data_IF_025312287145
#
_entry.id   IF_025312287145
#
_cell.length_a   1.000
_cell.length_b   1.000
_cell.length_c   1.000
_cell.angle_alpha   90.00
_cell.angle_beta   90.00
_cell.angle_gamma   90.00
#
_symmetry.space_group_name_H-M   'P 1'
#
loop_
_entity.id
_entity.type
_entity.pdbx_description
1 polymer ?
#
# COMPACT_ATOMS: atom_id res chain seq x y z
N UNK A 1 4.21 22.02 1.98
CA UNK A 1 3.59 22.17 3.07
C UNK A 1 2.12 20.88 2.90
N UNK A 2 2.01 20.49 4.04
CA UNK A 2 0.84 19.15 4.34
C UNK A 2 -0.05 19.98 5.03
N UNK A 3 -1.87 19.49 4.46
CA UNK A 3 -2.90 20.16 4.48
C UNK A 3 -3.93 19.37 4.98
N UNK A 4 -3.34 18.77 6.24
CA UNK A 4 -4.46 17.02 6.58
C UNK A 4 -5.95 17.99 7.21
N UNK A 5 -6.62 16.97 6.91
CA UNK A 5 -8.53 16.74 6.88
C UNK A 5 -8.90 17.82 6.18
N UNK A 6 -8.36 17.47 4.66
CA UNK A 6 -8.86 18.41 3.74
C UNK A 6 -9.96 17.67 2.36
N UNK A 7 -11.02 17.74 2.10
CA UNK A 7 -11.71 17.54 1.11
C UNK A 7 -11.76 18.27 -0.39
N UNK A 8 -11.32 17.95 -1.40
CA UNK A 8 -11.10 18.52 -2.80
C UNK A 8 -12.87 18.75 -3.39
N UNK A 9 -13.01 19.86 -3.47
CA UNK A 9 -14.19 20.21 -4.24
C UNK A 9 -13.97 20.49 -6.02
N UNK A 10 -13.00 21.30 -6.38
CA UNK A 10 -13.02 21.04 -7.60
C UNK A 10 -11.45 21.72 -7.99
N UNK A 11 -11.01 21.39 -9.37
CA UNK A 11 -9.80 22.54 -9.81
C UNK A 11 -10.42 23.95 -10.66
N UNK A 12 -9.54 24.68 -10.89
CA UNK A 12 -10.18 25.80 -11.21
C UNK A 12 -9.49 26.47 -12.21
N UNK A 13 -9.60 26.87 -13.50
CA UNK A 13 -8.70 27.25 -14.34
C UNK A 13 -9.46 27.39 -15.75
N UNK A 14 -9.54 27.31 -16.80
CA UNK A 14 -9.99 27.43 -18.05
C UNK A 14 -9.45 26.74 -18.73
N UNK A 15 -8.37 27.33 -19.70
CA UNK A 15 -7.54 26.74 -20.42
C UNK A 15 -5.93 26.16 -20.45
N UNK A 16 -5.58 26.73 -18.63
CA UNK A 16 -4.45 25.79 -17.44
C UNK A 16 -5.61 25.85 -15.99
N UNK A 17 -4.66 25.15 -15.47
CA UNK A 17 -5.21 25.21 -14.04
C UNK A 17 -4.44 26.25 -13.72
N UNK A 18 -5.47 27.06 -12.54
CA UNK A 18 -5.26 28.29 -11.63
C UNK A 18 -4.86 27.89 -10.28
N UNK A 19 -5.96 26.51 -10.02
CA UNK A 19 -5.75 26.63 -8.43
C UNK A 19 -6.48 25.38 -8.85
N UNK A 20 -7.02 24.57 -6.84
CA UNK A 20 -7.64 23.66 -6.18
C UNK A 20 -8.59 24.32 -5.26
N UNK A 21 -9.83 24.22 -4.94
CA UNK A 21 -10.89 24.99 -3.98
C UNK A 21 -11.00 23.54 -2.85
N UNK A 22 -10.96 23.69 -1.69
CA UNK A 22 -10.82 22.60 -1.28
C UNK A 22 -12.09 22.90 -0.01
N UNK A 23 -12.03 22.25 1.08
CA UNK A 23 -13.06 21.95 2.20
C UNK A 23 -12.55 21.59 3.46
N UNK A 24 -12.45 21.84 4.69
CA UNK A 24 -12.08 21.36 5.85
C UNK A 24 -13.08 20.14 5.79
N UNK A 25 -12.62 18.74 5.99
CA UNK A 25 -13.47 17.52 6.58
C UNK A 25 -13.85 18.02 8.25
N UNK A 26 -15.07 17.51 8.83
CA UNK A 26 -15.01 17.66 10.29
C UNK A 26 -14.97 16.47 10.36
N UNK A 27 -15.81 15.67 9.79
CA UNK A 27 -15.34 13.91 10.08
C UNK A 27 -15.50 13.36 9.11
N UNK A 28 -15.30 11.92 9.43
CA UNK A 28 -14.81 10.77 8.03
C UNK A 28 -15.04 9.62 8.68
N UNK A 29 -16.09 8.59 7.39
CA UNK A 29 -16.51 7.50 8.56
C UNK A 29 -17.21 6.55 7.18
N UNK A 30 -16.60 5.54 7.52
CA UNK A 30 -17.43 4.61 6.25
C UNK A 30 -19.06 3.92 6.89
N UNK A 31 -19.93 3.85 5.79
CA UNK A 31 -20.99 3.10 6.02
C UNK A 31 -20.78 1.66 6.08
N UNK A 32 -22.09 0.84 6.01
CA UNK A 32 -22.11 -0.58 6.13
C UNK A 32 -21.35 -0.91 5.02
N UNK A 33 -21.56 -0.46 3.85
CA UNK A 33 -20.93 -1.04 2.68
C UNK A 33 -19.24 -0.43 2.20
N UNK A 34 -18.63 0.05 3.12
CA UNK A 34 -17.37 0.67 3.18
C UNK A 34 -17.16 1.57 2.33
N UNK A 35 -18.21 2.42 1.76
CA UNK A 35 -18.41 3.94 1.29
C UNK A 35 -17.96 4.60 2.16
N UNK A 36 -17.59 5.74 1.84
CA UNK A 36 -16.65 7.05 2.34
C UNK A 36 -17.80 7.67 2.84
N UNK A 37 -18.19 8.27 4.19
CA UNK A 37 -19.23 9.47 4.72
C UNK A 37 -18.16 10.62 4.86
N UNK A 38 -17.97 11.80 4.16
CA UNK A 38 -17.04 12.86 4.62
C UNK A 38 -18.57 13.36 5.02
N UNK A 39 -18.02 14.46 6.32
CA UNK A 39 -18.16 15.95 6.65
C UNK A 39 -17.88 16.76 6.39
N UNK A 40 -18.21 17.87 5.31
CA UNK A 40 -17.91 18.87 5.14
C UNK A 40 -17.86 20.01 6.50
N UNK A 41 -16.94 20.86 7.22
CA UNK A 41 -17.32 21.80 7.20
C UNK A 41 -17.83 23.21 6.90
N UNK A 42 -18.69 23.65 7.24
CA UNK A 42 -19.83 24.25 6.43
C UNK A 42 -18.67 26.07 6.37
N UNK A 43 -18.65 26.43 5.44
CA UNK A 43 -17.92 28.46 5.48
C UNK A 43 -16.32 27.53 5.27
N UNK A 44 -15.84 26.56 5.57
CA UNK A 44 -14.48 26.78 5.16
C UNK A 44 -14.06 26.60 3.69
N UNK A 45 -14.41 27.13 2.92
CA UNK A 45 -13.87 26.70 1.73
C UNK A 45 -13.03 27.69 1.95
N UNK A 46 -12.03 27.20 1.18
CA UNK A 46 -10.50 27.81 0.60
C UNK A 46 -9.80 27.62 -0.73
N UNK A 47 -9.11 28.64 -1.20
CA UNK A 47 -8.62 28.03 -2.55
C UNK A 47 -6.81 28.13 -2.60
N UNK A 48 -6.38 27.24 -2.83
CA UNK A 48 -4.81 27.38 -3.22
C UNK A 48 -4.35 26.98 -4.71
N UNK A 49 -3.47 28.07 -4.74
CA UNK A 49 -2.83 28.24 -6.14
C UNK A 49 -2.19 26.93 -6.43
N UNK A 50 -2.16 26.97 -8.06
CA UNK A 50 -1.60 25.60 -8.43
C UNK A 50 -1.59 25.60 -9.90
N UNK A 51 -0.54 25.53 -10.67
CA UNK A 51 -0.64 25.25 -12.06
C UNK A 51 -0.57 23.89 -12.40
N UNK A 52 -0.24 22.74 -11.43
CA UNK A 52 -0.06 21.09 -11.96
C UNK A 52 -1.17 21.03 -10.34
N UNK A 53 -2.06 19.65 -10.63
CA UNK A 53 -2.56 18.68 -9.71
C UNK A 53 -2.50 17.50 -10.03
N UNK A 54 -1.69 16.72 -9.15
CA UNK A 54 -1.59 15.06 -9.12
C UNK A 54 -2.71 14.11 -8.08
N UNK A 55 -3.41 13.92 -8.76
CA UNK A 55 -4.22 12.93 -8.27
C UNK A 55 -3.52 11.77 -7.87
N UNK A 56 -3.35 11.30 -6.35
CA UNK A 56 -2.49 10.37 -6.28
C UNK A 56 -3.39 9.11 -4.58
N UNK A 57 -4.29 9.49 -4.87
CA UNK A 57 -5.39 8.73 -3.86
C UNK A 57 -5.78 7.34 -4.14
N UNK A 58 -5.15 6.81 -4.73
CA UNK A 58 -5.60 5.62 -4.58
C UNK A 58 -5.20 4.56 -6.14
N UNK A 59 -5.61 3.42 -6.56
CA UNK A 59 -5.46 2.51 -7.39
C UNK A 59 -6.52 1.68 -8.12
N UNK A 60 -6.88 1.92 -8.76
CA UNK A 60 -7.75 0.49 -9.59
C UNK A 60 -7.36 -0.33 -10.66
N UNK A 61 -7.95 -1.62 -10.93
CA UNK A 61 -7.47 -2.38 -12.24
C UNK A 61 -8.39 -1.55 -13.18
N UNK A 62 -6.82 -1.21 -14.25
CA UNK A 62 -7.81 -0.59 -15.76
C UNK A 62 -8.47 -1.84 -16.73
N UNK A 63 -9.37 -2.44 -16.22
CA UNK A 63 -9.72 -3.70 -16.90
C UNK A 63 -11.10 -3.26 -17.24
N UNK A 64 -11.55 -3.93 -19.10
CA UNK A 64 -12.87 -3.72 -19.30
C UNK A 64 -13.57 -4.59 -19.33
N UNK A 65 -15.05 -4.49 -19.64
CA UNK A 65 -15.67 -6.00 -19.87
C UNK A 65 -15.12 -6.92 -21.01
N UNK A 66 -14.36 -6.36 -21.86
CA UNK A 66 -13.75 -6.95 -23.02
C UNK A 66 -13.25 -7.82 -22.77
N UNK A 67 -12.59 -7.96 -21.43
CA UNK A 67 -11.63 -9.02 -20.96
C UNK A 67 -12.39 -10.25 -20.26
N UNK A 68 -13.41 -10.18 -20.38
CA UNK A 68 -14.49 -11.56 -20.68
C UNK A 68 -14.45 -12.06 -19.33
N UNK A 69 -13.97 -11.28 -17.78
CA UNK A 69 -14.08 -11.45 -16.78
C UNK A 69 -14.90 -10.94 -15.53
N UNK A 70 -15.55 -11.60 -15.01
CA UNK A 70 -16.75 -11.17 -14.04
C UNK A 70 -15.91 -10.03 -13.37
N UNK A 71 -16.42 -8.84 -13.25
CA UNK A 71 -15.53 -7.62 -12.63
C UNK A 71 -16.42 -7.29 -11.20
N UNK A 72 -15.70 -7.24 -10.45
CA UNK A 72 -16.64 -6.99 -9.03
C UNK A 72 -16.18 -5.35 -8.52
N UNK A 73 -16.03 -4.51 -7.54
CA UNK A 73 -15.80 -3.44 -6.71
C UNK A 73 -15.03 -2.58 -7.38
N UNK A 74 -15.04 -1.94 -7.88
CA UNK A 74 -13.36 -0.86 -8.08
C UNK A 74 -12.80 -1.60 -9.42
N UNK A 75 -13.21 -2.37 -10.18
CA UNK A 75 -12.72 -3.46 -11.64
C UNK A 75 -11.49 -4.26 -11.09
N UNK A 76 -12.21 -4.71 -9.90
CA UNK A 76 -11.13 -5.83 -9.16
C UNK A 76 -11.95 -7.53 -10.22
N UNK A 77 -11.05 -8.29 -10.29
CA UNK A 77 -11.81 -9.34 -10.62
C UNK A 77 -12.31 -10.58 -9.55
N UNK A 78 -13.33 -10.47 -10.22
CA UNK A 78 -14.09 -11.98 -9.00
C UNK A 78 -13.46 -13.10 -9.07
N UNK A 79 -13.10 -13.50 -7.77
CA UNK A 79 -12.87 -15.39 -8.05
C UNK A 79 -13.26 -15.57 -6.89
N UNK A 80 -13.18 -17.28 -7.46
CA UNK A 80 -13.86 -18.30 -6.40
C UNK A 80 -13.52 -18.28 -5.39
N UNK A 81 -14.65 -18.39 -4.31
CA UNK A 81 -13.66 -18.33 -2.53
C UNK A 81 -12.67 -20.21 -2.39
N UNK A 82 -11.26 -19.48 -1.99
CA UNK A 82 -10.66 -20.35 -1.34
C UNK A 82 -9.54 -21.29 -2.86
N UNK A 83 -9.96 -20.43 -3.52
CA UNK A 83 -9.44 -21.33 -5.14
C UNK A 83 -8.28 -20.22 -6.05
N UNK A 84 -8.53 -18.78 -6.14
CA UNK A 84 -8.21 -17.69 -7.02
C UNK A 84 -8.41 -18.11 -8.20
N UNK A 85 -9.12 -18.99 -8.76
CA UNK A 85 -10.21 -19.32 -10.10
C UNK A 85 -11.25 -18.48 -10.47
N UNK A 86 -10.76 -17.68 -12.12
CA UNK A 86 -12.18 -17.34 -12.28
C UNK A 86 -13.37 -18.28 -12.64
N UNK A 87 -14.64 -17.80 -13.13
CA UNK A 87 -15.40 -18.45 -13.60
C UNK A 87 -15.02 -19.05 -14.95
N UNK A 88 -13.87 -18.54 -15.90
CA UNK A 88 -13.55 -18.59 -16.86
C UNK A 88 -12.35 -19.88 -16.49
N UNK A 89 -12.28 -20.88 -17.31
CA UNK A 89 -11.78 -21.77 -16.95
C UNK A 89 -10.54 -22.04 -17.65
N UNK A 90 -9.16 -22.21 -16.45
CA UNK A 90 -7.55 -21.82 -16.71
C UNK A 90 -7.25 -20.72 -15.94
N UNK A 91 -8.31 -19.40 -15.84
CA UNK A 91 -7.74 -18.51 -15.64
C UNK A 91 -7.97 -18.00 -13.74
N UNK A 92 -7.08 -18.12 -13.49
CA UNK A 92 -7.07 -17.23 -12.15
C UNK A 92 -6.36 -15.78 -12.21
N UNK A 93 -6.66 -15.36 -10.85
CA UNK A 93 -6.24 -13.80 -10.76
C UNK A 93 -5.66 -13.61 -8.86
N UNK A 94 -4.99 -12.81 -8.72
CA UNK A 94 -4.58 -12.80 -7.45
C UNK A 94 -3.82 -11.41 -7.61
N UNK A 95 -3.48 -10.90 -6.32
CA UNK A 95 -2.80 -9.71 -5.76
C UNK A 95 -4.11 -8.47 -5.54
N UNK A 96 -3.31 -7.49 -6.27
CA UNK A 96 -4.27 -6.02 -5.84
C UNK A 96 -5.30 -6.16 -6.67
N UNK A 97 -5.58 -6.65 -7.96
CA UNK A 97 -6.67 -7.02 -9.13
C UNK A 97 -7.61 -7.74 -8.39
N UNK A 98 -7.35 -8.43 -7.42
CA UNK A 98 -8.71 -9.33 -6.45
C UNK A 98 -8.79 -8.36 -5.48
N UNK A 99 -7.99 -7.85 -5.02
CA UNK A 99 -8.13 -7.89 -3.36
C UNK A 99 -8.36 -5.94 -3.28
N UNK A 100 -8.01 -5.16 -4.07
CA UNK A 100 -7.36 -3.99 -4.12
C UNK A 100 -6.24 -3.73 -3.42
N UNK A 101 -5.92 -2.42 -3.69
CA UNK A 101 -4.64 -2.23 -3.39
C UNK A 101 -3.96 -1.87 -1.69
N UNK A 102 -3.52 -2.94 -1.59
CA UNK A 102 -3.01 -3.04 0.23
C UNK A 102 -1.33 -2.94 0.44
N UNK A 103 -0.78 -4.53 0.38
CA UNK A 103 0.56 -4.42 0.60
C UNK A 103 1.69 -5.20 -0.16
N UNK A 104 2.59 -4.89 -0.56
CA UNK A 104 3.81 -5.90 -1.68
C UNK A 104 3.60 -7.13 -1.07
N UNK A 105 3.79 -7.39 -0.03
CA UNK A 105 3.85 -8.67 1.07
C UNK A 105 2.30 -9.49 0.69
N UNK A 106 1.51 -8.84 0.88
CA UNK A 106 -0.06 -9.37 0.45
C UNK A 106 -0.13 -10.07 -0.62
N UNK A 107 0.19 -8.96 -2.02
CA UNK A 107 0.27 -9.24 -3.30
C UNK A 107 1.37 -10.65 -3.50
N UNK A 108 2.53 -10.58 -3.41
CA UNK A 108 3.36 -11.87 -2.90
C UNK A 108 2.41 -13.45 -2.54
N UNK A 109 2.02 -13.07 -1.49
CA UNK A 109 1.64 -14.19 -0.72
C UNK A 109 0.05 -14.60 -1.75
N UNK A 110 -0.52 -13.88 -2.18
CA UNK A 110 -1.56 -14.08 -3.29
C UNK A 110 -1.50 -14.43 -4.04
N UNK A 111 0.10 -14.30 -4.90
CA UNK A 111 0.28 -14.60 -5.82
C UNK A 111 0.98 -16.43 -5.72
N UNK A 112 1.63 -16.97 -4.42
CA UNK A 112 1.78 -17.88 -4.11
C UNK A 112 0.90 -19.27 -4.01
N UNK A 113 -0.22 -18.27 -3.25
CA UNK A 113 -1.10 -19.10 -3.75
C UNK A 113 -2.37 -19.79 -4.67
N UNK A 114 -2.37 -18.39 -5.65
CA UNK A 114 -2.22 -18.88 -7.26
C UNK A 114 -1.81 -20.05 -7.91
N UNK A 115 -0.24 -19.77 -7.11
CA UNK A 115 0.42 -20.71 -7.79
C UNK A 115 0.35 -22.16 -7.83
N UNK A 116 -0.32 -22.29 -6.74
CA UNK A 116 -0.56 -23.55 -6.13
C UNK A 116 -1.89 -24.32 -6.59
N UNK A 117 -3.00 -23.54 -6.78
CA UNK A 117 -4.03 -23.40 -7.55
C UNK A 117 -3.88 -23.79 -8.98
N UNK A 118 -3.05 -23.16 -9.32
CA UNK A 118 -2.66 -23.39 -10.95
C UNK A 118 -2.31 -24.76 -10.91
N UNK A 119 -1.03 -25.56 -9.86
CA UNK A 119 -0.33 -26.38 -10.20
C UNK A 119 -1.47 -27.62 -9.82
N UNK A 120 -2.04 -27.30 -9.21
CA UNK A 120 -3.46 -28.59 -8.75
C UNK A 120 -4.35 -28.69 -10.08
N UNK A 121 -4.37 -27.70 -10.67
CA UNK A 121 -5.44 -27.67 -11.63
C UNK A 121 -4.80 -27.86 -12.75
N UNK A 122 -3.40 -27.69 -12.81
CA UNK A 122 -2.41 -28.83 -14.37
C UNK A 122 -2.26 -29.64 -13.99
N UNK A 123 -2.78 -30.73 -12.61
CA UNK A 123 -2.39 -32.49 -12.01
C UNK A 123 -1.47 -32.44 -10.93
N UNK A 124 -0.90 -31.16 -10.48
CA UNK A 124 -0.11 -31.33 -9.58
C UNK A 124 -0.57 -31.56 -7.72
N UNK A 125 0.37 -31.74 -7.00
CA UNK A 125 -0.20 -31.82 -5.67
C UNK A 125 -0.15 -30.53 -4.95
N UNK A 126 -0.12 -29.29 -5.34
CA UNK A 126 0.12 -28.18 -5.02
C UNK A 126 1.28 -27.84 -4.12
N UNK A 127 2.46 -28.68 -4.14
CA UNK A 127 3.45 -28.45 -3.21
C UNK A 127 4.49 -27.20 -4.30
N UNK A 128 4.24 -26.15 -3.93
CA UNK A 128 5.34 -25.19 -5.01
C UNK A 128 6.19 -25.11 -4.16
N UNK A 129 6.70 -25.58 -2.65
CA UNK A 129 7.81 -25.38 -1.78
C UNK A 129 9.20 -25.33 -1.93
N UNK A 130 9.46 -24.29 -2.25
CA UNK A 130 11.59 -24.00 -2.52
C UNK A 130 11.66 -23.36 -1.33
N UNK A 131 12.70 -24.15 -1.11
CA UNK A 131 13.87 -23.26 -0.03
C UNK A 131 14.61 -22.34 -0.79
N UNK A 132 14.26 -20.78 -0.53
CA UNK A 132 15.27 -19.90 -1.20
C UNK A 132 16.91 -19.74 -0.71
N UNK A 133 16.88 -20.16 0.74
CA UNK A 133 17.84 -19.99 1.49
C UNK A 133 18.34 -21.03 2.16
N UNK A 134 19.38 -21.68 2.82
CA UNK A 134 19.40 -22.75 3.27
C UNK A 134 19.30 -22.78 5.04
N UNK A 135 18.58 -23.97 5.50
CA UNK A 135 17.79 -23.35 6.50
C UNK A 135 18.67 -22.64 7.75
N UNK A 136 19.12 -21.59 8.25
CA UNK A 136 19.57 -20.87 9.20
C UNK A 136 19.39 -21.23 10.57
N UNK A 137 20.53 -22.43 11.29
CA UNK A 137 19.35 -22.97 12.53
C UNK A 137 20.05 -21.61 13.42
N UNK A 138 19.16 -20.79 13.96
CA UNK A 138 19.20 -20.00 14.96
C UNK A 138 20.20 -19.65 16.24
N UNK A 139 21.04 -18.86 16.57
CA UNK A 139 22.41 -19.09 17.57
C UNK A 139 20.91 -19.04 18.38
N UNK A 140 20.83 -20.20 19.51
CA UNK A 140 19.80 -19.39 20.40
C UNK A 140 20.38 -18.39 21.53
N UNK A 141 21.28 -18.38 21.39
CA UNK A 141 22.56 -16.86 22.68
C UNK A 141 22.78 -15.68 22.11
N UNK A 142 21.65 -15.42 20.59
CA UNK A 142 21.66 -14.34 20.48
C UNK A 142 20.91 -13.35 21.03
N UNK A 143 21.18 -12.26 21.68
CA UNK A 143 20.10 -11.35 22.30
C UNK A 143 20.98 -11.65 23.99
N UNK A 144 21.50 -13.02 24.27
CA UNK A 144 21.30 -13.42 25.69
C UNK A 144 23.00 -13.25 26.12
N UNK A 145 23.36 -12.13 25.57
CA UNK A 145 24.53 -11.02 26.39
C UNK A 145 24.56 -10.54 27.72
N UNK A 146 25.42 -11.07 28.48
CA UNK A 146 25.36 -10.02 29.66
C UNK A 146 25.21 -9.05 29.84
N UNK A 147 23.77 -8.56 30.39
CA UNK A 147 23.26 -6.65 30.53
C UNK A 147 22.82 -6.66 28.88
N UNK A 148 22.30 -7.47 28.37
CA UNK A 148 21.82 -6.76 27.01
C UNK A 148 19.93 -6.65 27.06
N UNK A 149 19.71 -6.78 28.65
CA UNK A 149 18.29 -6.69 28.88
C UNK A 149 18.42 -4.99 29.36
N UNK A 150 19.44 -4.03 29.48
CA UNK A 150 20.16 -3.29 29.96
C UNK A 150 20.36 -1.89 29.33
N UNK A 151 20.63 -2.88 27.55
CA UNK A 151 21.08 -1.92 26.60
C UNK A 151 20.26 -0.94 26.13
N UNK A 152 19.96 -0.04 26.01
CA UNK A 152 18.84 0.98 25.09
C UNK A 152 19.14 0.61 23.89
N UNK A 153 18.12 0.69 23.14
CA UNK A 153 17.57 0.66 21.54
C UNK A 153 18.60 1.56 20.88
N UNK A 154 19.59 1.20 20.34
CA UNK A 154 20.03 1.91 19.49
C UNK A 154 18.68 2.73 17.98
N UNK A 155 19.48 4.13 18.05
CA UNK A 155 18.79 4.93 17.24
C UNK A 155 19.15 5.27 16.22
N UNK A 156 18.45 5.10 14.86
CA UNK A 156 19.12 5.63 13.94
C UNK A 156 19.18 7.06 13.70
N UNK A 157 20.34 7.54 12.90
CA UNK A 157 20.62 8.55 12.44
C UNK A 157 19.69 9.27 11.71
N UNK A 158 18.93 10.13 12.23
CA UNK A 158 18.21 10.77 11.06
C UNK A 158 18.25 12.81 11.00
N UNK A 159 18.79 12.75 9.70
CA UNK A 159 18.66 14.79 9.18
C UNK A 159 17.75 14.84 10.02
N UNK A 160 18.23 16.33 10.93
CA UNK A 160 17.23 17.23 11.41
C UNK A 160 16.33 17.86 10.54
N UNK A 161 15.06 17.92 10.59
CA UNK A 161 13.98 18.50 10.18
C UNK A 161 14.24 19.47 9.12
N UNK A 162 14.84 20.65 9.99
CA UNK A 162 15.33 21.87 9.14
C UNK A 162 15.98 21.43 8.13
N UNK A 163 16.60 20.72 8.21
CA UNK A 163 17.81 19.86 7.19
C UNK A 163 17.57 19.64 5.85
N UNK A 164 16.01 18.92 5.90
CA UNK A 164 15.27 18.14 5.12
C UNK A 164 14.71 19.17 4.28
N UNK A 165 14.73 20.03 4.33
CA UNK A 165 13.49 20.83 3.49
C UNK A 165 14.55 21.39 2.12
N UNK A 166 13.58 21.59 1.14
CA UNK A 166 14.33 22.24 -0.12
C UNK A 166 15.27 21.11 -0.79
N UNK A 167 14.98 19.71 -0.57
CA UNK A 167 16.60 18.91 -0.87
C UNK A 167 15.67 17.18 -0.57
N UNK A 168 16.46 16.37 -1.46
CA UNK A 168 15.87 15.12 -1.49
C UNK A 168 17.30 14.22 -1.15
N UNK A 169 18.22 14.82 -0.09
CA UNK A 169 18.85 13.85 0.59
C UNK A 169 18.77 13.04 1.19
N UNK A 170 18.88 11.73 1.05
CA UNK A 170 19.01 10.83 2.30
C UNK A 170 18.42 11.36 3.91
N UNK A 171 17.11 10.85 4.48
CA UNK A 171 16.99 11.21 6.07
C UNK A 171 17.14 10.31 7.33
N UNK A 172 16.77 9.02 6.47
CA UNK A 172 17.41 7.79 7.60
C UNK A 172 18.66 7.95 7.30
N UNK A 173 19.70 7.96 8.26
CA UNK A 173 21.35 7.25 7.77
C UNK A 173 21.17 5.62 8.41
N UNK A 174 20.33 5.29 8.67
CA UNK A 174 20.48 4.13 9.37
C UNK A 174 21.53 4.21 11.01
N UNK A 175 21.82 2.64 11.07
CA UNK A 175 22.55 2.70 12.40
C UNK A 175 23.96 2.57 11.89
N UNK A 176 25.10 3.26 12.46
CA UNK A 176 26.56 2.78 12.57
C UNK A 176 27.29 1.73 12.65
N UNK A 177 27.93 1.17 12.25
CA UNK A 177 28.80 -0.05 12.49
C UNK A 177 29.43 -0.07 13.80
N UNK A 178 29.87 1.11 14.50
CA UNK A 178 30.14 1.65 16.14
C UNK A 178 29.12 0.99 16.54
N UNK A 179 27.68 1.15 16.65
CA UNK A 179 26.45 0.86 17.23
C UNK A 179 26.15 -0.10 17.34
N UNK A 180 26.45 -1.21 16.46
CA UNK A 180 25.83 -2.01 15.94
C UNK A 180 26.87 -3.34 16.44
N UNK A 181 28.59 -2.93 16.72
CA UNK A 181 29.73 -3.84 17.41
C UNK A 181 30.30 -3.57 19.06
N UNK A 182 29.13 -2.91 19.43
CA UNK A 182 29.31 -2.09 20.82
C UNK A 182 28.86 -3.00 22.08
#
# INVERSE_FOLDING_TARGET
FVHPAQTFERITGTDAVTGVDFMNVKSFTFDENRRAIIEKEEGSEHHIDADTVIFATGQRPDLTEEAGLALGRANSIVVKENSLATETEGVFAAGDVVYGTKSVILAIASGRDAAVEIDKYLGGDGDISETLAPEQHADPKIGKIEGFGYLGRTKTQVTPAAERQDNFSEVDHGICDADICG
#
